data_IF_637532307927
#
_entry.id   IF_637532307927
#
_cell.length_a   1.000
_cell.length_b   1.000
_cell.length_c   1.000
_cell.angle_alpha   90.00
_cell.angle_beta   90.00
_cell.angle_gamma   90.00
#
_symmetry.space_group_name_H-M   'P 1'
#
loop_
_entity.id
_entity.type
_entity.pdbx_description
1 polymer ?
#
# COMPACT_ATOMS: atom_id res chain seq x y z
N UNK A 1 -30.94 31.13 -49.49
CA UNK A 1 -31.17 29.83 -49.52
C UNK A 1 -29.41 29.60 -49.50
N UNK A 2 -29.26 29.13 -48.52
CA UNK A 2 -27.25 29.18 -47.97
C UNK A 2 -27.08 27.60 -48.67
N UNK A 3 -26.10 27.32 -49.72
CA UNK A 3 -25.85 26.21 -50.13
C UNK A 3 -24.88 25.34 -49.08
N UNK A 4 -25.01 24.68 -47.80
CA UNK A 4 -23.74 23.67 -47.21
C UNK A 4 -23.05 23.33 -48.61
N UNK A 5 -21.59 23.32 -48.46
CA UNK A 5 -20.87 22.26 -49.19
C UNK A 5 -21.14 20.83 -48.76
N UNK A 6 -21.67 20.31 -50.08
CA UNK A 6 -21.69 18.96 -50.00
C UNK A 6 -20.09 18.45 -49.06
N UNK A 7 -19.76 17.44 -48.05
CA UNK A 7 -18.83 16.93 -47.48
C UNK A 7 -19.05 15.72 -48.57
N UNK A 8 -17.79 15.76 -49.24
CA UNK A 8 -16.99 14.11 -50.40
C UNK A 8 -16.93 13.40 -49.21
N UNK A 9 -17.74 12.81 -48.58
CA UNK A 9 -16.85 11.88 -47.55
C UNK A 9 -17.02 10.28 -48.86
N UNK A 10 -16.25 9.68 -48.17
CA UNK A 10 -15.64 8.32 -49.29
C UNK A 10 -17.50 7.61 -48.59
N UNK A 11 -17.79 7.05 -49.55
CA UNK A 11 -18.91 5.78 -49.40
C UNK A 11 -18.81 5.03 -48.24
N UNK A 12 -19.86 4.74 -47.34
CA UNK A 12 -19.68 4.08 -46.39
C UNK A 12 -19.12 2.77 -46.63
N UNK A 13 -18.12 1.81 -46.50
CA UNK A 13 -17.69 1.11 -46.86
C UNK A 13 -19.17 0.03 -46.19
N UNK A 14 -19.63 -0.66 -46.76
CA UNK A 14 -21.21 -1.32 -46.14
C UNK A 14 -20.61 -2.41 -45.60
N UNK A 15 -20.50 -2.69 -44.69
CA UNK A 15 -20.68 -3.68 -44.09
C UNK A 15 -19.24 -4.80 -44.35
N UNK A 16 -17.98 -4.69 -43.99
CA UNK A 16 -17.05 -5.75 -43.07
C UNK A 16 -17.57 -5.57 -41.87
N UNK A 17 -18.65 -6.81 -41.61
CA UNK A 17 -18.95 -7.20 -40.34
C UNK A 17 -18.27 -7.03 -39.25
N UNK A 18 -17.99 -6.01 -38.93
CA UNK A 18 -17.02 -6.04 -37.37
C UNK A 18 -16.93 -6.81 -36.56
N UNK A 19 -16.53 -8.54 -36.89
CA UNK A 19 -16.69 -9.32 -36.24
C UNK A 19 -15.64 -9.11 -35.16
N UNK A 20 -15.99 -8.49 -33.96
CA UNK A 20 -15.05 -8.51 -32.81
C UNK A 20 -14.60 -9.66 -32.30
N UNK A 21 -15.35 -10.50 -32.72
CA UNK A 21 -15.91 -11.98 -31.99
C UNK A 21 -13.98 -12.86 -31.51
N UNK A 22 -13.84 -12.54 -33.08
CA UNK A 22 -12.19 -13.39 -33.25
C UNK A 22 -11.37 -12.81 -32.92
N UNK A 23 -10.96 -11.25 -32.26
CA UNK A 23 -9.87 -10.48 -31.76
C UNK A 23 -9.98 -10.82 -30.32
N UNK A 24 -8.99 -11.77 -30.03
CA UNK A 24 -7.97 -12.27 -29.11
C UNK A 24 -7.09 -11.16 -28.90
N UNK A 25 -7.87 -9.93 -28.50
CA UNK A 25 -6.61 -8.72 -27.86
C UNK A 25 -5.98 -9.92 -27.00
N UNK A 26 -5.06 -10.21 -26.59
CA UNK A 26 -3.91 -10.63 -26.26
C UNK A 26 -3.11 -9.53 -25.67
N UNK A 27 -3.63 -8.75 -24.47
CA UNK A 27 -3.05 -7.42 -24.06
C UNK A 27 -1.82 -8.24 -23.77
N UNK A 28 -0.84 -7.53 -24.06
CA UNK A 28 0.45 -8.25 -24.17
C UNK A 28 0.56 -7.76 -22.50
N UNK A 29 0.94 -9.11 -21.59
CA UNK A 29 0.96 -8.82 -20.29
C UNK A 29 2.23 -7.62 -19.53
N UNK A 30 2.05 -6.94 -19.23
CA UNK A 30 2.82 -5.63 -18.55
C UNK A 30 3.58 -5.92 -17.56
N UNK A 31 4.74 -5.42 -17.42
CA UNK A 31 5.96 -5.25 -16.63
C UNK A 31 5.05 -4.97 -14.96
N UNK A 32 4.42 -3.95 -14.56
CA UNK A 32 3.01 -3.77 -13.89
C UNK A 32 2.21 -5.24 -13.36
N UNK A 33 1.52 -5.53 -14.64
CA UNK A 33 0.60 -6.73 -14.24
C UNK A 33 1.43 -7.74 -13.91
N UNK A 34 2.81 -8.47 -14.03
CA UNK A 34 3.78 -9.01 -13.44
C UNK A 34 4.31 -8.75 -12.37
N UNK A 35 4.39 -7.78 -11.90
CA UNK A 35 5.16 -7.34 -10.46
C UNK A 35 3.55 -7.53 -9.61
N UNK A 36 1.99 -7.03 -10.12
CA UNK A 36 1.19 -7.38 -8.97
C UNK A 36 1.11 -8.56 -8.86
N UNK A 37 1.00 -9.69 -9.83
CA UNK A 37 0.94 -11.00 -9.67
C UNK A 37 2.68 -11.43 -8.54
N UNK A 38 3.61 -11.11 -8.85
CA UNK A 38 4.69 -11.34 -8.16
C UNK A 38 4.19 -11.11 -6.51
N UNK A 39 3.58 -9.91 -6.38
CA UNK A 39 3.65 -9.36 -4.98
C UNK A 39 2.19 -9.49 -4.47
N UNK A 40 1.63 -10.14 -4.86
CA UNK A 40 0.10 -11.03 -4.36
C UNK A 40 0.76 -12.43 -3.71
N UNK A 41 1.54 -13.12 -4.82
CA UNK A 41 2.19 -14.15 -4.08
C UNK A 41 3.20 -13.98 -3.54
N UNK A 42 3.14 -12.81 -2.73
CA UNK A 42 4.42 -12.32 -1.86
C UNK A 42 6.05 -12.52 -2.39
N UNK A 43 5.87 -12.46 -3.38
CA UNK A 43 7.52 -12.69 -4.29
C UNK A 43 8.10 -11.08 -3.87
N UNK A 44 7.91 -10.43 -2.90
CA UNK A 44 8.92 -9.78 -3.18
C UNK A 44 9.79 -8.83 -3.84
N UNK A 45 10.87 -9.69 -4.02
CA UNK A 45 12.33 -10.07 -4.74
C UNK A 45 12.05 -9.44 -5.96
N UNK A 46 11.34 -10.73 -6.96
CA UNK A 46 10.40 -10.64 -8.29
C UNK A 46 9.78 -9.24 -8.44
N UNK A 47 8.90 -9.08 -7.51
CA UNK A 47 7.72 -7.87 -7.80
C UNK A 47 8.73 -6.85 -7.84
N UNK A 48 9.78 -6.11 -6.89
CA UNK A 48 10.83 -5.88 -7.42
C UNK A 48 11.60 -4.80 -8.42
N UNK A 49 11.72 -6.36 -8.83
CA UNK A 49 12.80 -6.40 -10.10
C UNK A 49 11.19 -5.65 -11.39
N UNK A 50 10.38 -6.41 -11.38
CA UNK A 50 9.40 -6.36 -12.08
C UNK A 50 8.77 -4.36 -12.24
N UNK A 51 8.83 -3.93 -10.91
CA UNK A 51 8.58 -2.65 -11.21
C UNK A 51 9.79 -1.78 -11.44
N UNK A 52 11.00 -2.33 -11.34
CA UNK A 52 12.05 -1.32 -11.35
C UNK A 52 11.85 -1.66 -13.31
N UNK A 53 11.75 -2.71 -13.85
CA UNK A 53 11.44 -2.79 -15.78
C UNK A 53 10.28 -2.13 -15.48
N UNK A 54 9.16 -1.49 -14.96
CA UNK A 54 7.64 -1.17 -15.40
C UNK A 54 8.12 0.27 -15.38
N UNK A 55 9.49 0.80 -14.60
CA UNK A 55 9.99 2.17 -14.67
C UNK A 55 10.34 2.59 -16.22
N UNK A 56 10.07 2.56 -17.18
CA UNK A 56 10.63 2.81 -18.28
C UNK A 56 11.22 4.52 -18.76
N UNK A 57 10.72 5.42 -17.73
CA UNK A 57 11.54 6.64 -18.08
C UNK A 57 11.31 7.69 -16.59
N UNK A 58 12.22 8.42 -16.62
CA UNK A 58 11.92 9.79 -14.83
C UNK A 58 11.06 10.62 -14.95
N UNK A 59 9.67 11.01 -14.36
CA UNK A 59 8.50 11.32 -14.67
C UNK A 59 7.23 11.12 -15.08
N UNK A 60 7.67 9.77 -15.63
CA UNK A 60 6.34 9.16 -16.65
C UNK A 60 5.52 8.57 -15.09
N UNK A 61 4.23 8.51 -15.73
CA UNK A 61 3.34 7.15 -14.90
C UNK A 61 3.40 6.59 -14.68
N UNK A 62 4.36 5.18 -15.20
CA UNK A 62 4.64 4.31 -14.71
C UNK A 62 6.04 4.32 -13.72
N UNK A 63 6.68 5.18 -13.73
CA UNK A 63 7.62 5.35 -13.10
C UNK A 63 6.82 5.33 -11.80
N UNK A 64 6.09 6.55 -11.48
CA UNK A 64 5.28 6.57 -10.48
C UNK A 64 4.48 5.46 -9.55
N UNK A 65 3.89 4.76 -10.37
CA UNK A 65 3.28 3.29 -10.21
C UNK A 65 4.54 2.74 -9.39
N UNK A 66 5.64 2.56 -10.23
CA UNK A 66 7.06 2.13 -9.50
C UNK A 66 7.39 2.27 -8.39
N UNK A 67 7.26 3.45 -8.32
CA UNK A 67 7.84 3.68 -7.02
C UNK A 67 6.55 3.63 -6.05
N UNK A 68 5.32 3.48 -6.00
CA UNK A 68 4.44 2.99 -5.15
C UNK A 68 4.32 1.51 -4.98
N UNK A 69 4.89 0.90 -5.73
CA UNK A 69 4.76 -0.60 -5.65
C UNK A 69 6.11 -0.93 -4.75
N UNK A 70 7.20 -0.22 -5.12
CA UNK A 70 8.58 -0.47 -4.34
C UNK A 70 8.49 -0.21 -3.30
N UNK A 71 8.05 0.97 -2.47
CA UNK A 71 7.66 1.65 -1.38
C UNK A 71 6.35 0.63 -0.68
N UNK A 72 5.66 -0.15 -1.52
CA UNK A 72 4.71 -1.10 -0.66
C UNK A 72 5.51 -2.43 -0.01
N UNK A 73 6.31 -2.62 -0.89
CA UNK A 73 7.19 -3.70 -0.84
C UNK A 73 8.15 -3.73 0.38
N UNK A 74 8.40 -2.45 0.39
CA UNK A 74 9.81 -2.17 1.73
C UNK A 74 8.92 -2.15 2.87
N UNK A 75 7.31 -2.08 2.78
CA UNK A 75 6.17 -1.94 4.00
C UNK A 75 5.98 -3.55 4.16
N UNK A 76 5.75 -3.76 3.39
CA UNK A 76 4.97 -5.10 3.63
C UNK A 76 6.43 -6.01 3.99
N UNK A 77 7.79 -6.11 3.55
CA UNK A 77 8.62 -7.08 4.29
C UNK A 77 9.45 -6.30 5.39
N UNK A 78 9.15 -5.39 5.66
CA UNK A 78 9.15 -5.05 7.24
C UNK A 78 8.67 -5.22 8.30
N UNK A 79 7.03 -5.93 8.04
CA UNK A 79 6.32 -6.11 8.33
C UNK A 79 5.40 -7.36 8.05
N UNK A 80 5.94 -8.71 8.12
CA UNK A 80 5.48 -9.87 7.99
C UNK A 80 4.39 -10.12 8.91
N UNK A 81 3.39 -10.27 7.44
CA UNK A 81 2.00 -11.01 8.07
C UNK A 81 2.26 -12.06 7.65
N UNK A 82 1.28 -13.12 8.82
CA UNK A 82 1.15 -14.28 8.62
C UNK A 82 -0.52 -14.06 8.31
N UNK A 83 -0.52 -13.88 6.99
CA UNK A 83 -1.72 -14.10 6.03
C UNK A 83 -2.33 -15.55 6.27
N UNK A 84 -3.80 -15.50 6.48
CA UNK A 84 -4.43 -16.70 5.84
C UNK A 84 -4.75 -17.20 4.62
N UNK A 85 -4.37 -18.02 4.48
CA UNK A 85 -4.55 -18.72 2.83
C UNK A 85 -6.12 -18.62 2.37
N UNK A 86 -6.61 -17.90 2.33
CA UNK A 86 -8.10 -17.96 2.04
C UNK A 86 -8.19 -16.98 0.32
N UNK A 87 -8.51 -17.84 -0.08
CA UNK A 87 -9.62 -18.24 -1.48
C UNK A 87 -8.96 -17.35 -2.92
N UNK A 88 -8.59 -18.40 -3.92
CA UNK A 88 -8.05 -17.61 -4.76
C UNK A 88 -8.52 -15.94 -5.01
N UNK A 89 -8.43 -15.14 -4.91
CA UNK A 89 -8.44 -13.53 -5.18
C UNK A 89 -7.75 -13.44 -6.33
N UNK A 90 -8.11 -12.11 -7.17
CA UNK A 90 -7.53 -11.71 -8.18
C UNK A 90 -6.33 -10.85 -7.45
N UNK A 91 -5.38 -11.24 -8.51
CA UNK A 91 -4.20 -10.53 -7.83
C UNK A 91 -3.76 -9.03 -7.30
N UNK A 92 -4.81 -8.17 -7.77
CA UNK A 92 -4.80 -6.89 -7.01
C UNK A 92 -5.55 -6.98 -6.08
N UNK A 93 -6.54 -7.92 -6.15
CA UNK A 93 -7.24 -7.80 -4.80
C UNK A 93 -6.54 -8.67 -3.48
N UNK A 94 -5.90 -9.33 -3.72
CA UNK A 94 -4.57 -10.18 -3.21
C UNK A 94 -3.88 -8.79 -2.01
N UNK A 95 -3.19 -8.11 -3.02
CA UNK A 95 -2.47 -7.12 -2.83
C UNK A 95 -3.27 -5.93 -2.08
N UNK A 96 -4.69 -5.55 -2.22
CA UNK A 96 -4.99 -4.83 -1.16
C UNK A 96 -5.36 -5.32 0.16
N UNK A 97 -5.61 -6.76 0.36
CA UNK A 97 -5.90 -7.45 1.36
C UNK A 97 -5.20 -7.39 2.07
N UNK A 98 -3.63 -7.50 1.58
CA UNK A 98 -2.32 -7.34 2.13
C UNK A 98 -2.02 -6.18 2.81
N UNK A 99 -2.20 -5.13 1.97
CA UNK A 99 -1.62 -3.90 2.15
C UNK A 99 -2.83 -3.57 3.77
N UNK A 100 -4.23 -3.93 3.34
CA UNK A 100 -5.16 -4.02 4.71
C UNK A 100 -4.98 -4.13 6.26
N UNK A 101 -4.38 -5.24 5.85
CA UNK A 101 -3.91 -6.41 7.13
C UNK A 101 -2.30 -5.77 7.90
N UNK A 102 -1.78 -5.26 6.72
CA UNK A 102 -0.48 -4.51 7.64
C UNK A 102 -1.44 -2.89 7.93
N UNK A 103 -2.16 -2.75 7.71
CA UNK A 103 -2.71 -1.12 8.27
C UNK A 103 -3.19 -2.05 9.30
N UNK A 104 -4.17 -2.70 9.63
CA UNK A 104 -4.66 -3.25 11.01
C UNK A 104 -3.57 -3.93 12.11
N UNK A 105 -2.35 -4.58 11.26
CA UNK A 105 -1.12 -4.76 12.14
C UNK A 105 -0.56 -3.45 13.33
N UNK A 106 -0.77 -2.69 12.09
CA UNK A 106 0.21 -0.95 12.47
C UNK A 106 -0.40 -0.55 13.53
N UNK A 107 -1.92 -0.56 13.57
CA UNK A 107 -3.26 -0.20 14.62
C UNK A 107 -2.62 -0.58 15.67
N UNK A 108 -2.85 -1.86 15.54
CA UNK A 108 -2.72 -3.04 16.81
C UNK A 108 -1.34 -2.50 17.50
N UNK A 109 -0.19 -2.12 16.40
CA UNK A 109 0.99 -1.83 17.44
C UNK A 109 0.72 -0.20 18.27
N UNK A 110 0.33 0.29 17.52
CA UNK A 110 0.50 1.51 18.18
C UNK A 110 -0.64 1.72 19.53
N UNK A 111 -1.58 1.06 19.07
CA UNK A 111 -2.80 1.17 20.62
C UNK A 111 -1.89 -0.26 21.85
N UNK A 112 -1.16 -0.85 21.58
CA UNK A 112 -0.13 -1.23 22.49
C UNK A 112 1.06 -0.71 22.93
N UNK A 113 1.40 0.37 22.22
CA UNK A 113 2.54 1.51 22.40
C UNK A 113 1.56 2.20 23.14
N UNK A 114 0.69 3.12 22.96
CA UNK A 114 -0.23 3.85 23.64
C UNK A 114 -0.56 3.00 25.13
N UNK A 115 -1.53 2.06 25.48
CA UNK A 115 -1.36 1.82 26.12
C UNK A 115 0.17 1.57 27.78
N UNK A 116 1.17 0.71 27.16
CA UNK A 116 2.18 1.16 27.35
C UNK A 116 2.69 2.46 28.12
N UNK A 117 3.00 3.45 27.35
CA UNK A 117 3.35 5.16 27.54
C UNK A 117 2.09 5.48 28.43
N UNK A 118 1.30 5.22 28.88
CA UNK A 118 -0.32 5.60 29.57
C UNK A 118 0.50 4.54 30.94
N UNK A 119 0.65 3.40 30.83
CA UNK A 119 1.34 2.71 32.06
C UNK A 119 2.34 3.68 32.63
N UNK A 120 3.13 3.57 31.88
CA UNK A 120 4.93 4.02 32.15
C UNK A 120 4.65 5.60 32.74
N UNK A 121 3.59 6.27 32.55
CA UNK A 121 3.61 7.59 32.80
C UNK A 121 3.20 7.57 34.28
N UNK A 122 2.24 6.91 34.10
CA UNK A 122 1.37 6.29 35.66
C UNK A 122 2.67 6.03 36.75
N UNK A 123 3.37 4.95 35.92
CA UNK A 123 4.04 4.77 37.06
C UNK A 123 5.48 6.05 37.47
N UNK A 124 5.71 6.61 36.45
CA UNK A 124 6.95 7.83 36.83
C UNK A 124 6.17 8.56 38.02
N UNK A 125 5.08 9.05 37.70
CA UNK A 125 4.06 10.16 38.43
C UNK A 125 4.05 9.62 39.86
N UNK A 126 3.76 8.32 40.20
CA UNK A 126 3.63 7.55 41.63
C UNK A 126 5.38 7.35 41.91
N UNK A 127 5.85 7.36 41.17
CA UNK A 127 7.74 7.49 41.56
C UNK A 127 7.68 8.96 41.95
N UNK A 128 8.01 10.50 41.27
CA UNK A 128 7.59 11.05 42.05
C UNK A 128 6.96 11.58 43.22
N UNK A 129 5.51 11.40 43.66
CA UNK A 129 5.36 11.46 44.35
C UNK A 129 5.80 10.67 45.72
N UNK A 130 6.59 9.57 45.51
CA UNK A 130 6.85 9.21 46.76
C UNK A 130 8.22 9.45 46.74
N UNK A 131 8.84 10.13 45.77
CA UNK A 131 10.16 10.80 46.33
C UNK A 131 10.09 12.08 46.55
N UNK A 132 8.82 12.90 46.38
CA UNK A 132 8.80 14.21 47.46
C UNK A 132 8.34 14.16 48.23
N UNK A 133 7.48 12.64 48.93
CA UNK A 133 7.04 12.40 50.26
C UNK A 133 8.26 12.44 51.07
N UNK A 134 9.41 11.30 50.36
CA UNK A 134 10.30 10.85 50.77
C UNK A 134 11.26 12.25 51.46
N UNK A 135 11.54 13.23 50.55
CA UNK A 135 12.25 14.14 50.44
C UNK A 135 11.76 15.10 51.86
N UNK A 136 9.89 15.21 51.56
CA UNK A 136 9.38 16.08 52.59
C UNK A 136 10.00 15.41 54.15
N UNK A 137 9.65 13.69 54.33
CA UNK A 137 10.18 13.45 55.62
C UNK A 137 11.97 13.47 55.84
N UNK A 138 12.67 13.64 55.11
CA UNK A 138 14.12 13.85 55.50
C UNK A 138 14.21 15.49 55.90
N UNK A 139 13.62 16.09 55.41
CA UNK A 139 13.51 17.46 55.82
C UNK A 139 13.34 17.76 56.93
N UNK A 140 11.75 17.67 57.51
CA UNK A 140 11.20 17.51 58.57
C UNK A 140 12.22 16.84 59.68
N UNK A 141 12.74 15.90 59.28
CA UNK A 141 13.61 14.93 60.28
C UNK A 141 14.94 16.31 60.70
N UNK A 142 15.48 17.03 59.73
CA UNK A 142 16.58 17.49 60.22
C UNK A 142 16.38 18.91 60.98
N UNK A 143 14.63 19.13 61.37
CA UNK A 143 14.51 20.48 61.51
C UNK A 143 13.99 20.09 63.36
N UNK A 144 14.11 19.32 64.21
CA UNK A 144 13.85 18.84 65.48
C UNK A 144 15.44 18.48 66.31
#
# INVERSE_FOLDING_TARGET
VEQLPELNLPEPLLEASCDCSDVEIVSEETYFDRAMRALAARDFEQASLYFTRHAAATDSVESREADVGLALIALLSSNPSKADDSQALDDRAEVLALALSLVRQLENRVSVLEKRNVKLASDLEKREAVLKRLRELTLGQLED
#
